data_IF_371945884446
#
_entry.id   IF_371945884446
#
_cell.length_a   1.000
_cell.length_b   1.000
_cell.length_c   1.000
_cell.angle_alpha   90.00
_cell.angle_beta   90.00
_cell.angle_gamma   90.00
#
_symmetry.space_group_name_H-M   'P 1'
#
loop_
_entity.id
_entity.type
_entity.pdbx_description
1 polymer ?
#
# COMPACT_ATOMS: atom_id res chain seq x y z
N UNK A 1 34.77 -12.93 4.66
CA UNK A 1 33.62 -12.76 5.34
C UNK A 1 32.64 -12.45 4.41
N UNK A 2 32.31 -13.03 3.50
CA UNK A 2 31.29 -12.21 1.97
C UNK A 2 30.05 -11.63 2.94
N UNK A 3 29.75 -11.07 3.14
CA UNK A 3 28.20 -9.75 3.73
C UNK A 3 27.12 -10.67 2.60
N UNK A 4 26.72 -11.08 3.66
CA UNK A 4 25.79 -12.11 2.76
C UNK A 4 24.45 -11.13 2.62
N UNK A 5 23.96 -10.13 1.65
CA UNK A 5 23.33 -9.58 1.42
C UNK A 5 22.03 -10.56 0.39
N UNK A 6 21.62 -11.79 1.41
CA UNK A 6 20.92 -12.40 0.48
C UNK A 6 19.79 -11.40 1.05
N UNK A 7 19.04 -10.52 0.16
CA UNK A 7 18.32 -9.62 0.65
C UNK A 7 16.75 -10.38 -0.15
N UNK A 8 15.53 -10.39 1.12
CA UNK A 8 15.05 -11.58 1.38
C UNK A 8 13.71 -10.50 0.37
N UNK A 9 12.73 -11.65 -0.32
CA UNK A 9 11.65 -11.36 -1.56
C UNK A 9 11.22 -9.71 -1.18
N UNK A 10 10.89 -9.76 0.38
CA UNK A 10 10.76 -8.03 0.13
C UNK A 10 11.46 -7.21 0.17
N UNK A 11 12.63 -6.90 0.23
CA UNK A 11 13.91 -5.80 -0.22
C UNK A 11 13.34 -5.19 -0.96
N UNK A 12 13.36 -5.45 -2.10
CA UNK A 12 12.60 -4.48 -3.34
C UNK A 12 11.96 -3.58 -3.01
N UNK A 13 10.17 -4.01 -2.31
CA UNK A 13 9.62 -3.45 -1.37
C UNK A 13 9.55 -2.39 -0.11
N UNK A 14 10.38 -2.99 0.72
CA UNK A 14 10.95 -1.79 1.92
C UNK A 14 11.68 -1.32 1.40
N UNK A 15 12.72 -1.30 0.40
CA UNK A 15 13.63 -0.03 -0.01
C UNK A 15 12.50 1.06 -0.67
N UNK A 16 11.56 0.35 -1.31
CA UNK A 16 10.93 1.69 -1.55
C UNK A 16 9.87 2.78 -0.93
N UNK A 17 9.35 1.66 0.32
CA UNK A 17 8.92 2.39 1.17
C UNK A 17 10.28 2.84 2.51
N UNK A 18 11.55 2.65 2.42
CA UNK A 18 12.53 3.26 3.21
C UNK A 18 12.63 4.74 2.20
N UNK A 19 12.64 4.75 0.79
CA UNK A 19 12.81 6.11 -0.19
C UNK A 19 11.48 6.94 0.17
N UNK A 20 10.31 6.08 0.15
CA UNK A 20 9.29 7.13 0.67
C UNK A 20 9.21 8.06 1.77
N UNK A 21 10.13 7.04 3.12
CA UNK A 21 9.81 7.37 4.26
C UNK A 21 11.05 8.96 4.32
N UNK A 22 12.09 8.76 3.50
CA UNK A 22 13.15 9.67 3.45
C UNK A 22 12.13 11.12 2.65
N UNK A 23 11.22 10.63 1.81
CA UNK A 23 11.06 12.28 0.94
C UNK A 23 10.77 13.53 1.77
N UNK A 24 10.30 14.27 0.99
CA UNK A 24 9.96 15.93 1.85
C UNK A 24 9.10 16.20 0.60
N UNK A 25 7.90 16.39 -0.03
CA UNK A 25 6.74 16.85 -0.56
C UNK A 25 5.61 17.48 -0.18
N UNK A 26 5.28 18.37 -0.52
CA UNK A 26 3.62 18.48 0.05
C UNK A 26 3.31 19.34 -1.32
N UNK A 27 1.70 19.33 -1.52
CA UNK A 27 0.73 19.90 -2.32
C UNK A 27 0.00 18.78 -3.17
N UNK A 28 -1.02 19.32 -3.90
CA UNK A 28 -1.40 18.48 -4.97
C UNK A 28 -1.51 17.31 -5.94
N UNK A 29 -1.80 16.32 -5.97
CA UNK A 29 -1.32 15.36 -6.63
C UNK A 29 -2.00 14.37 -7.68
N UNK A 30 -2.27 14.11 -8.54
CA UNK A 30 -2.92 14.19 -9.77
C UNK A 30 -3.19 12.20 -9.61
N UNK A 31 -4.46 12.10 -9.71
CA UNK A 31 -4.38 10.55 -9.89
C UNK A 31 -3.64 9.92 -11.34
N UNK A 32 -3.27 8.67 -10.74
CA UNK A 32 -1.92 8.06 -11.61
C UNK A 32 -0.69 8.93 -11.81
N UNK A 33 -0.41 9.81 -10.94
CA UNK A 33 0.99 10.35 -10.98
C UNK A 33 1.90 9.61 -9.92
N UNK A 34 3.00 9.46 -10.76
CA UNK A 34 3.84 8.80 -9.32
C UNK A 34 4.34 9.70 -8.36
N UNK A 35 4.64 9.52 -7.57
CA UNK A 35 5.08 10.37 -5.90
C UNK A 35 6.26 9.65 -5.94
N UNK A 36 6.65 8.60 -6.35
CA UNK A 36 8.16 7.56 -6.49
C UNK A 36 7.84 6.68 -7.72
N UNK A 37 8.95 6.16 -8.41
CA UNK A 37 8.31 5.55 -9.63
C UNK A 37 8.12 3.97 -7.98
N UNK A 38 7.18 3.49 -8.95
CA UNK A 38 6.27 2.35 -8.57
C UNK A 38 5.29 2.80 -7.53
N UNK A 39 5.04 4.05 -6.62
CA UNK A 39 4.26 4.18 -5.96
C UNK A 39 3.21 5.55 -6.33
N UNK A 40 1.88 5.25 -6.60
CA UNK A 40 1.18 5.88 -7.04
C UNK A 40 -0.03 6.43 -6.54
N UNK A 41 -0.96 7.43 -6.17
CA UNK A 41 -2.89 7.16 -5.95
C UNK A 41 -3.29 7.01 -7.45
N UNK A 42 -4.57 5.83 -7.20
CA UNK A 42 -5.38 5.50 -8.18
C UNK A 42 -6.83 6.32 -8.11
N UNK A 43 -7.02 6.96 -8.77
CA UNK A 43 -8.88 7.57 -8.22
C UNK A 43 -9.95 7.40 -9.02
N UNK A 44 -10.96 6.45 -8.73
CA UNK A 44 -12.34 6.66 -10.10
C UNK A 44 -12.26 7.94 -10.91
N UNK A 45 -12.24 7.87 -12.25
CA UNK A 45 -12.04 8.60 -12.95
C UNK A 45 -13.77 9.23 -13.05
N UNK A 46 -14.73 9.07 -12.71
CA UNK A 46 -15.91 9.08 -12.51
C UNK A 46 -16.06 10.08 -10.72
N UNK A 47 -15.15 10.06 -10.21
CA UNK A 47 -15.01 10.60 -9.01
C UNK A 47 -14.83 12.23 -9.46
N UNK A 48 -14.89 13.21 -8.12
CA UNK A 48 -14.51 14.40 -8.29
C UNK A 48 -13.88 14.48 -7.20
N UNK A 49 -12.97 13.55 -6.67
CA UNK A 49 -11.76 13.40 -5.46
C UNK A 49 -10.99 14.55 -5.94
N UNK A 50 -10.56 15.33 -4.90
CA UNK A 50 -8.80 16.23 -4.86
C UNK A 50 -8.20 15.21 -4.15
N UNK A 51 -7.04 15.07 -4.06
CA UNK A 51 -5.93 14.74 -3.82
C UNK A 51 -4.68 15.72 -3.07
N UNK A 52 -4.74 15.58 -2.09
CA UNK A 52 -3.28 16.41 -1.51
C UNK A 52 -2.49 15.47 -0.79
N UNK A 53 -1.22 15.49 -1.13
CA UNK A 53 -0.19 14.65 0.18
C UNK A 53 0.73 15.82 0.80
N UNK A 54 1.14 15.67 1.66
CA UNK A 54 2.18 16.12 2.35
C UNK A 54 3.51 14.77 3.23
N UNK A 55 4.66 15.37 2.74
CA UNK A 55 5.36 13.65 3.48
C UNK A 55 6.67 14.99 4.09
N UNK A 56 7.14 14.54 5.03
CA UNK A 56 8.38 14.97 5.86
C UNK A 56 9.42 13.72 6.14
N UNK A 57 11.02 13.91 6.39
CA UNK A 57 11.83 12.98 6.76
C UNK A 57 11.14 12.17 8.50
N UNK A 58 10.82 10.67 7.95
CA UNK A 58 10.44 10.11 9.29
C UNK A 58 9.13 9.89 9.04
N UNK A 59 7.65 10.43 8.34
CA UNK A 59 6.58 10.66 7.99
C UNK A 59 6.65 9.64 6.90
N UNK A 60 6.16 8.59 6.27
CA UNK A 60 5.99 8.25 4.80
C UNK A 60 4.74 8.91 3.89
N UNK A 61 3.84 9.24 4.47
CA UNK A 61 2.77 10.10 3.52
C UNK A 61 1.54 10.58 4.40
N UNK A 62 1.24 11.99 4.58
CA UNK A 62 -0.36 12.17 4.89
C UNK A 62 -0.68 12.48 3.75
N UNK A 63 -2.32 11.59 3.06
CA UNK A 63 -3.03 12.32 2.40
C UNK A 63 -4.77 12.33 3.02
N UNK A 64 -4.68 13.95 2.06
CA UNK A 64 -5.94 14.19 2.29
C UNK A 64 -6.69 14.58 0.90
N UNK A 65 -7.61 13.52 1.43
CA UNK A 65 -8.75 13.37 0.02
C UNK A 65 -10.09 14.36 0.20
N UNK A 66 -10.48 15.00 -0.69
CA UNK A 66 -11.66 16.07 -0.51
C UNK A 66 -12.43 15.60 -1.43
N UNK A 67 -13.32 14.74 -1.04
CA UNK A 67 -14.40 14.35 -2.57
C UNK A 67 -16.08 14.64 -2.79
N UNK A 68 -16.52 15.54 -3.35
CA UNK A 68 -17.84 16.08 -3.61
C UNK A 68 -18.49 15.24 -4.44
N UNK A 69 -18.11 14.09 -5.47
CA UNK A 69 -19.25 13.08 -5.47
C UNK A 69 -18.28 12.03 -5.41
N UNK A 70 -18.44 10.43 -4.62
CA UNK A 70 -17.50 9.73 -4.43
C UNK A 70 -17.60 8.79 -5.73
N UNK A 71 -16.30 8.05 -5.69
CA UNK A 71 -16.13 7.08 -6.63
C UNK A 71 -16.26 5.91 -6.21
N UNK A 72 -16.21 4.69 -7.21
CA UNK A 72 -15.96 2.96 -6.85
C UNK A 72 -14.91 2.87 -6.17
N UNK A 73 -14.07 3.39 -6.30
CA UNK A 73 -12.24 3.74 -5.76
C UNK A 73 -11.66 4.75 -5.22
N UNK A 74 -10.59 4.60 -4.63
CA UNK A 74 -9.38 5.47 -3.78
C UNK A 74 -8.45 4.64 -3.42
N UNK A 75 -7.12 4.20 -3.93
CA UNK A 75 -6.02 3.46 -4.02
C UNK A 75 -4.48 3.74 -4.07
N UNK A 76 -4.14 3.48 -2.39
CA UNK A 76 -1.99 3.96 -3.19
C UNK A 76 -2.22 2.39 -3.28
N UNK A 77 -1.03 2.82 -4.57
CA UNK A 77 -0.57 1.35 -5.04
C UNK A 77 0.81 1.55 -4.91
N UNK A 78 1.44 0.34 -4.54
CA UNK A 78 3.07 0.32 -4.03
C UNK A 78 3.75 -1.05 -4.87
N UNK A 79 4.19 -0.81 -5.55
CA UNK A 79 4.57 -1.77 -6.30
C UNK A 79 5.68 -2.70 -5.58
N UNK A 80 5.90 -4.55 -5.45
CA UNK A 80 6.27 -4.93 -5.02
C UNK A 80 7.27 -5.78 -5.89
N UNK A 81 7.36 -5.38 -7.18
CA UNK A 81 8.17 -6.02 -8.08
C UNK A 81 7.99 -7.13 -8.35
N UNK A 82 8.60 -8.19 -8.69
CA UNK A 82 8.60 -9.73 -8.86
C UNK A 82 8.64 -10.28 -7.86
N UNK A 83 8.06 -9.96 -6.60
CA UNK A 83 8.33 -10.34 -5.20
C UNK A 83 7.86 -12.16 -5.47
N UNK A 84 8.45 -13.23 -5.32
CA UNK A 84 8.66 -14.35 -5.62
C UNK A 84 7.63 -15.00 -3.89
N UNK A 85 6.44 -15.84 -4.39
CA UNK A 85 6.12 -16.14 -3.11
C UNK A 85 6.35 -17.85 -3.39
N UNK A 86 6.93 -18.45 -4.10
CA UNK A 86 7.41 -19.95 -4.38
C UNK A 86 7.84 -20.19 -2.75
N UNK A 87 7.31 -21.24 -2.17
CA UNK A 87 8.08 -22.32 -1.06
C UNK A 87 7.87 -21.01 0.34
N UNK A 88 7.41 -20.10 0.30
CA UNK A 88 6.78 -19.07 0.93
C UNK A 88 5.87 -19.34 2.13
N UNK A 89 5.57 -19.22 3.21
CA UNK A 89 4.77 -19.68 4.16
C UNK A 89 3.41 -18.38 3.94
N UNK A 90 3.95 -17.23 4.47
CA UNK A 90 3.39 -15.86 4.63
C UNK A 90 4.05 -14.63 4.17
N UNK A 91 2.93 -14.03 3.69
CA UNK A 91 3.34 -12.19 3.47
C UNK A 91 2.47 -11.37 4.12
N UNK A 92 3.00 -11.13 5.46
CA UNK A 92 2.74 -9.72 6.09
C UNK A 92 2.46 -8.48 5.86
N UNK A 93 2.10 -7.64 6.78
CA UNK A 93 1.94 -5.88 6.21
C UNK A 93 2.05 -5.28 8.00
N UNK A 94 3.44 -4.69 8.18
CA UNK A 94 2.96 -3.80 9.30
C UNK A 94 2.83 -2.58 8.71
N UNK A 95 1.93 -2.12 9.48
CA UNK A 95 1.32 -0.25 9.17
C UNK A 95 1.03 0.40 10.25
N UNK A 96 1.73 1.75 10.29
CA UNK A 96 1.64 2.13 11.67
C UNK A 96 1.08 3.58 11.05
N UNK A 97 -0.47 4.16 11.65
CA UNK A 97 -1.37 4.75 10.65
C UNK A 97 -2.23 5.68 11.97
N UNK A 98 -2.60 6.84 11.34
CA UNK A 98 -3.75 7.52 12.35
C UNK A 98 -4.35 8.27 11.43
N UNK A 99 -5.73 8.75 11.59
CA UNK A 99 -6.34 9.74 10.89
C UNK A 99 -7.33 10.81 11.83
N UNK A 100 -7.71 11.84 11.65
CA UNK A 100 -8.41 12.73 12.53
C UNK A 100 -9.53 12.37 13.37
N UNK A 101 -10.22 11.74 12.16
CA UNK A 101 -11.43 11.40 12.18
C UNK A 101 -11.34 9.54 12.49
N UNK A 102 -12.49 8.66 12.89
CA UNK A 102 -11.84 7.32 12.63
C UNK A 102 -12.47 7.02 11.04
N UNK A 103 -11.15 6.54 10.09
CA UNK A 103 -11.81 6.03 8.86
C UNK A 103 -10.85 4.57 8.61
N UNK A 104 -11.05 3.73 7.59
CA UNK A 104 -10.80 2.68 7.64
C UNK A 104 -10.43 2.10 6.00
N UNK A 105 -8.90 1.26 6.06
CA UNK A 105 -8.78 0.91 4.68
C UNK A 105 -8.28 -0.70 4.51
N UNK A 106 -8.63 -0.88 3.59
CA UNK A 106 -8.24 -2.32 3.42
C UNK A 106 -7.19 -2.70 2.11
N UNK A 107 -6.47 -3.70 2.91
CA UNK A 107 -5.00 -4.50 1.80
C UNK A 107 -5.21 -5.40 1.53
N UNK A 108 -4.61 -5.15 0.02
CA UNK A 108 -4.81 -6.19 -0.57
C UNK A 108 -3.23 -6.51 -1.75
N UNK A 109 -3.27 -7.43 -1.77
CA UNK A 109 -1.80 -8.22 -2.28
C UNK A 109 -2.66 -8.38 -4.14
N UNK A 110 -2.58 -7.12 -5.33
CA UNK A 110 -2.63 -7.38 -6.49
C UNK A 110 -1.18 -8.24 -7.16
N UNK A 111 -2.06 -9.61 -7.84
CA UNK A 111 -0.97 -9.77 -8.33
C UNK A 111 -1.42 -10.20 -9.85
N UNK A 112 -0.73 -9.47 -10.91
CA UNK A 112 -0.82 -9.18 -12.44
C UNK A 112 -0.45 -10.79 -12.86
N UNK A 113 -1.32 -11.05 -14.42
CA UNK A 113 -1.80 -12.40 -14.84
C UNK A 113 -2.06 -11.95 -16.49
N UNK A 114 -2.00 -13.13 -17.12
CA UNK A 114 -2.11 -13.00 -18.65
C UNK A 114 -3.28 -12.47 -18.71
N UNK A 115 -3.67 -11.00 -19.22
CA UNK A 115 -4.84 -10.56 -19.46
C UNK A 115 -5.30 -9.09 -18.29
N UNK A 116 -4.84 -9.55 -17.86
CA UNK A 116 -5.45 -9.05 -16.24
C UNK A 116 -4.61 -9.09 -15.08
N UNK A 117 -4.94 -8.97 -14.00
CA UNK A 117 -4.86 -9.38 -12.26
C UNK A 117 -6.01 -9.92 -11.38
N UNK A 118 -5.19 -10.53 -10.09
CA UNK A 118 -6.11 -10.83 -9.33
C UNK A 118 -5.69 -10.24 -7.97
N UNK A 119 -6.69 -10.05 -7.21
CA UNK A 119 -6.60 -9.36 -5.99
C UNK A 119 -7.08 -10.59 -4.96
N UNK A 120 -6.25 -9.77 -3.97
CA UNK A 120 -5.80 -11.28 -2.90
C UNK A 120 -6.19 -10.47 -1.90
N UNK A 121 -7.57 -9.79 -1.01
CA UNK A 121 -7.58 -8.84 -0.17
C UNK A 121 -7.02 -9.78 1.54
N UNK A 122 -6.32 -9.09 1.69
CA UNK A 122 -6.09 -8.99 3.61
C UNK A 122 -7.39 -9.21 4.14
N UNK A 123 -7.38 -10.11 5.44
CA UNK A 123 -8.76 -11.03 6.22
C UNK A 123 -8.91 -9.71 7.02
N UNK A 124 -8.13 -8.80 7.33
CA UNK A 124 -8.42 -7.42 8.73
C UNK A 124 -8.71 -6.61 7.94
N UNK A 125 -9.42 -5.57 8.02
CA UNK A 125 -9.68 -4.12 8.05
C UNK A 125 -8.82 -2.90 8.46
N UNK A 126 -8.16 -2.54 7.93
CA UNK A 126 -7.33 -1.23 9.08
C UNK A 126 -7.93 -0.05 9.44
N UNK A 127 -7.94 0.09 11.06
CA UNK A 127 -8.71 1.48 11.24
C UNK A 127 -7.91 2.23 11.58
N UNK A 128 -7.78 3.33 11.44
CA UNK A 128 -6.88 4.40 11.77
C UNK A 128 -7.57 5.50 12.18
N UNK A 129 -7.32 5.50 13.98
CA UNK A 129 -8.15 6.65 14.81
C UNK A 129 -7.46 8.01 14.81
N UNK A 130 -7.53 8.95 15.91
CA UNK A 130 -6.81 9.76 16.03
C UNK A 130 -5.66 9.50 16.77
N UNK A 131 -5.88 8.50 17.66
CA UNK A 131 -4.17 7.93 18.58
C UNK A 131 -3.94 7.35 17.22
N UNK A 132 -2.23 7.53 17.00
CA UNK A 132 -1.58 6.51 16.04
C UNK A 132 -1.76 5.02 17.01
N UNK A 133 -1.91 4.00 15.55
CA UNK A 133 -2.26 2.81 15.49
C UNK A 133 -1.24 1.77 15.03
N UNK A 134 -0.95 0.76 15.28
CA UNK A 134 0.12 -0.22 14.84
C UNK A 134 -1.09 -1.49 13.89
N UNK A 135 -1.09 -1.91 13.15
CA UNK A 135 -2.53 -2.68 12.17
C UNK A 135 -0.66 -3.81 11.75
N UNK A 136 -0.97 -5.33 12.31
CA UNK A 136 -0.33 -6.10 11.49
C UNK A 136 -1.22 -7.37 11.36
N UNK A 137 -1.43 -7.89 9.73
CA UNK A 137 -2.05 -9.02 9.29
C UNK A 137 -1.03 -9.43 8.16
N UNK A 138 -1.67 -10.38 7.52
CA UNK A 138 -0.63 -11.20 6.86
C UNK A 138 -1.76 -12.21 6.15
N UNK A 139 -1.14 -12.67 4.97
CA UNK A 139 -1.97 -13.69 4.10
C UNK A 139 -1.03 -15.14 4.28
N UNK A 140 -1.96 -15.85 4.54
CA UNK A 140 -0.82 -17.70 4.78
C UNK A 140 -1.22 -18.06 3.29
N UNK A 141 -0.10 -18.15 2.71
CA UNK A 141 -0.04 -18.28 1.36
C UNK A 141 -0.50 -19.98 0.42
N UNK A 142 -0.29 -20.44 1.82
CA UNK A 142 -0.99 -22.07 1.68
C UNK A 142 -2.46 -21.76 1.63
N UNK A 143 -3.19 -21.14 2.04
CA UNK A 143 -4.55 -20.58 2.66
C UNK A 143 -5.44 -20.06 1.57
N UNK A 144 -4.90 -19.52 0.51
CA UNK A 144 -4.85 -18.71 -0.25
C UNK A 144 -5.14 -19.46 -1.97
N UNK A 145 -5.70 -20.31 -2.25
CA UNK A 145 -5.51 -20.57 -3.64
C UNK A 145 -5.58 -20.38 -4.80
N UNK A 146 -6.78 -18.78 -4.80
CA UNK A 146 -6.44 -17.48 -5.66
C UNK A 146 -4.98 -17.11 -5.95
N UNK A 147 -4.11 -16.97 -5.20
CA UNK A 147 -3.11 -16.55 -5.42
C UNK A 147 -2.23 -17.05 -5.80
N UNK A 148 -1.66 -16.77 -7.32
CA UNK A 148 -0.41 -17.54 -7.66
C UNK A 148 1.15 -17.13 -6.81
N UNK A 149 1.60 -18.34 -6.78
CA UNK A 149 3.01 -18.12 -5.93
C UNK A 149 3.99 -17.49 -7.19
N UNK A 150 3.68 -17.63 -8.57
CA UNK A 150 4.39 -16.56 -9.23
C UNK A 150 3.48 -15.51 -10.28
N UNK A 151 3.98 -14.40 -10.45
CA UNK A 151 2.87 -13.16 -11.26
C UNK A 151 3.79 -12.14 -11.77
N UNK A 152 3.88 -11.74 -12.83
CA UNK A 152 4.99 -11.10 -13.78
C UNK A 152 5.36 -9.38 -12.68
N UNK A 153 4.45 -9.51 -12.20
CA UNK A 153 4.68 -8.39 -11.05
C UNK A 153 3.31 -8.32 -10.13
N UNK A 154 4.04 -7.90 -8.97
CA UNK A 154 3.09 -7.83 -7.99
C UNK A 154 2.95 -6.12 -6.79
N UNK A 155 1.42 -5.80 -7.38
CA UNK A 155 1.45 -4.71 -5.74
C UNK A 155 1.03 -4.92 -4.98
N UNK A 156 1.02 -3.89 -3.55
CA UNK A 156 0.60 -3.83 -2.28
C UNK A 156 -0.45 -2.67 -2.89
N UNK A 157 -2.34 -2.90 -2.76
CA UNK A 157 -2.75 -1.82 -2.49
C UNK A 157 -3.72 -1.67 -1.66
N UNK A 158 -3.91 -0.30 -1.05
CA UNK A 158 -4.15 0.45 0.12
C UNK A 158 -5.52 0.60 -0.47
N UNK A 159 -6.45 0.01 -0.38
CA UNK A 159 -7.87 0.86 -0.59
C UNK A 159 -8.85 1.91 0.25
N UNK A 160 -8.85 3.01 -0.05
CA UNK A 160 -9.29 3.84 1.22
C UNK A 160 -11.02 3.68 0.80
N UNK A 161 -11.65 4.73 1.80
CA UNK A 161 -13.34 4.97 1.61
C UNK A 161 -13.21 5.95 0.27
N UNK A 162 -14.26 5.61 -0.22
CA UNK A 162 -14.29 7.21 -1.14
C UNK A 162 -15.40 8.01 -0.86
N UNK A 163 -15.00 8.51 0.31
CA UNK A 163 -15.48 9.57 0.90
C UNK A 163 -14.04 10.96 1.48
N UNK A 164 -14.25 12.06 1.84
CA UNK A 164 -13.70 12.95 2.09
C UNK A 164 -13.07 12.70 3.74
N UNK A 165 -11.69 12.44 3.62
CA UNK A 165 -10.64 12.25 4.65
C UNK A 165 -9.68 12.38 5.14
N UNK A 166 -8.51 12.31 5.58
CA UNK A 166 -7.64 12.40 5.67
C UNK A 166 -6.97 11.47 6.98
N UNK A 167 -5.56 10.97 6.53
CA UNK A 167 -4.77 9.48 6.70
C UNK A 167 -3.26 9.96 6.76
N UNK A 168 -2.84 9.69 7.72
CA UNK A 168 -1.23 9.28 7.68
C UNK A 168 -0.84 8.16 8.10
N UNK A 169 -0.27 7.66 6.78
CA UNK A 169 0.84 6.22 7.19
C UNK A 169 2.24 6.99 7.39
N UNK A 170 2.77 6.44 8.94
CA UNK A 170 3.59 7.01 9.63
C UNK A 170 5.27 5.82 9.12
N UNK A 171 4.34 4.78 9.34
CA UNK A 171 5.25 2.74 8.85
C UNK A 171 4.46 2.30 8.13
N UNK A 172 4.88 1.53 7.04
CA UNK A 172 4.24 0.44 6.16
C UNK A 172 5.54 -0.26 6.22
N UNK A 173 5.55 -1.85 6.43
CA UNK A 173 6.70 -2.82 5.81
C UNK A 173 5.80 -3.70 5.93
N UNK A 174 6.68 -4.67 5.22
CA UNK A 174 5.99 -5.66 4.48
C UNK A 174 7.00 -7.22 4.68
N UNK A 175 7.07 -8.23 5.12
CA UNK A 175 7.55 -9.16 5.16
C UNK A 175 7.35 -10.15 4.27
N UNK A 176 8.41 -11.19 4.22
CA UNK A 176 7.90 -12.32 3.49
C UNK A 176 8.57 -13.85 4.03
N UNK A 177 8.07 -14.82 4.75
CA UNK A 177 8.87 -15.94 5.16
C UNK A 177 8.18 -17.37 4.53
#
# INVERSE_FOLDING_TARGET
MTHNLDLGPDAGANHLLALLRGLSFSGPVASDSPLLPGLFFSLDPESSTQLRCHSTPGMMVEAEFTVARPGRWMALHINLSEADLRGRQVLGVVCKSHSPAATTFRLCLRSGREGGFTDTFFRKTVVAYAETSTHLDALMLDAEPGLPPEAPWRELVLFFRPETSKITLQDLRIFIV
#
